data_IF_293755593997
#
_entry.id   IF_293755593997
#
_cell.length_a   1.000
_cell.length_b   1.000
_cell.length_c   1.000
_cell.angle_alpha   90.00
_cell.angle_beta   90.00
_cell.angle_gamma   90.00
#
_symmetry.space_group_name_H-M   'P 1'
#
loop_
_entity.id
_entity.type
_entity.pdbx_description
1 polymer ?
#
# COMPACT_ATOMS: atom_id res chain seq x y z
N UNK A 1 -8.89 -7.10 0.81
CA UNK A 1 -7.93 -6.56 -0.37
C UNK A 1 -8.40 -5.49 -1.16
N UNK A 2 -7.88 -4.89 -1.50
CA UNK A 2 -8.54 -3.77 -2.86
C UNK A 2 -9.62 -3.82 -3.38
N UNK A 3 -11.00 -3.05 -3.73
CA UNK A 3 -11.68 -3.86 -4.88
C UNK A 3 -11.07 -3.28 -5.99
N UNK A 4 -10.39 -2.64 -6.39
CA UNK A 4 -10.19 -1.81 -7.46
C UNK A 4 -8.55 -1.34 -7.38
N UNK A 5 -7.60 -1.85 -8.31
CA UNK A 5 -6.14 -1.19 -8.52
C UNK A 5 -6.40 -0.47 -9.66
N UNK A 6 -5.73 0.59 -9.95
CA UNK A 6 -5.71 1.65 -11.11
C UNK A 6 -4.25 2.06 -10.99
N UNK A 7 -3.80 1.60 -12.37
CA UNK A 7 -1.79 1.61 -12.35
C UNK A 7 -1.79 2.65 -13.93
N UNK A 8 -0.42 2.55 -14.07
CA UNK A 8 -0.22 3.05 -15.37
C UNK A 8 0.25 1.92 -16.24
N UNK A 9 0.66 1.84 -17.46
CA UNK A 9 0.44 0.57 -18.42
C UNK A 9 2.55 0.15 -18.46
N UNK A 10 2.91 0.78 -17.12
CA UNK A 10 4.30 0.22 -16.55
C UNK A 10 4.42 -1.06 -16.57
N UNK A 11 4.97 -2.15 -17.71
CA UNK A 11 4.75 -3.63 -17.47
C UNK A 11 5.15 -4.02 -15.96
N UNK A 12 5.88 -3.47 -15.26
CA UNK A 12 6.16 -4.61 -13.72
C UNK A 12 5.26 -3.93 -12.73
N UNK A 13 3.91 -3.57 -13.09
CA UNK A 13 2.90 -3.86 -12.44
C UNK A 13 2.38 -4.92 -12.74
N UNK A 14 2.37 -5.95 -13.06
CA UNK A 14 1.43 -7.15 -13.20
C UNK A 14 2.59 -8.30 -11.81
N UNK A 15 3.96 -8.36 -12.24
CA UNK A 15 4.73 -8.63 -11.36
C UNK A 15 4.89 -8.09 -9.61
N UNK A 16 4.22 -6.89 -9.56
CA UNK A 16 4.32 -6.24 -8.11
C UNK A 16 2.64 -7.06 -7.66
N UNK A 17 1.94 -6.21 -8.30
CA UNK A 17 0.30 -6.68 -8.15
C UNK A 17 0.37 -8.51 -7.50
N UNK A 18 0.96 -9.30 -8.90
CA UNK A 18 1.22 -10.58 -8.21
C UNK A 18 1.85 -11.08 -7.16
N UNK A 19 3.01 -10.35 -6.38
CA UNK A 19 3.77 -10.87 -5.60
C UNK A 19 2.79 -10.01 -4.55
N UNK A 20 2.37 -8.85 -3.87
CA UNK A 20 1.46 -7.84 -3.03
C UNK A 20 0.27 -8.89 -2.78
N UNK A 21 -0.81 -8.95 -3.57
CA UNK A 21 -2.06 -9.56 -3.49
C UNK A 21 -2.12 -10.96 -4.19
N UNK A 22 -1.08 -11.59 -4.91
CA UNK A 22 -1.48 -13.42 -5.18
C UNK A 22 -1.60 -14.12 -4.24
N UNK A 23 -2.39 -15.00 -4.28
CA UNK A 23 -2.68 -15.89 -3.92
C UNK A 23 -1.73 -16.87 -4.40
N UNK A 24 -1.35 -17.80 -3.43
CA UNK A 24 -0.48 -19.03 -3.47
C UNK A 24 -1.44 -20.42 -4.16
N UNK A 25 -1.52 -21.13 -5.03
CA UNK A 25 -2.29 -22.30 -5.40
C UNK A 25 -2.77 -23.22 -4.13
N UNK A 26 -1.52 -23.05 -3.14
CA UNK A 26 -1.73 -24.01 -2.19
C UNK A 26 -2.84 -23.75 -1.03
N UNK A 27 -2.95 -22.23 -1.39
CA UNK A 27 -4.20 -21.34 -0.16
C UNK A 27 -5.70 -21.51 -0.76
N UNK A 28 -5.56 -22.05 -2.47
CA UNK A 28 -6.60 -22.17 -2.74
C UNK A 28 -7.78 -23.21 -2.03
N UNK A 29 -8.59 -22.72 -0.91
CA UNK A 29 -10.01 -23.88 -0.61
C UNK A 29 -11.01 -24.28 -1.83
N UNK A 30 -10.47 -24.92 -2.56
CA UNK A 30 -10.76 -26.28 -3.38
C UNK A 30 -11.37 -27.24 -3.32
N UNK A 31 -12.68 -27.71 -3.76
CA UNK A 31 -12.89 -29.05 -3.60
C UNK A 31 -12.24 -29.92 -4.02
N UNK A 32 -12.35 -31.69 -3.96
CA UNK A 32 -11.44 -32.44 -4.96
C UNK A 32 -12.68 -32.12 -6.56
N UNK A 33 -13.80 -31.98 -6.73
CA UNK A 33 -14.61 -32.12 -7.95
C UNK A 33 -14.34 -30.81 -8.09
N UNK A 34 -14.12 -29.29 -7.53
CA UNK A 34 -13.51 -28.31 -8.82
C UNK A 34 -12.17 -28.20 -8.56
N UNK A 35 -11.53 -28.84 -8.08
CA UNK A 35 -9.97 -29.20 -8.81
C UNK A 35 -9.72 -30.18 -9.56
N UNK A 36 -10.80 -31.05 -9.91
CA UNK A 36 -10.94 -31.61 -10.99
C UNK A 36 -11.50 -31.01 -12.49
N UNK A 37 -12.25 -29.82 -12.19
CA UNK A 37 -12.43 -29.32 -13.33
C UNK A 37 -11.88 -28.08 -13.62
N UNK A 38 -11.05 -27.61 -13.21
CA UNK A 38 -10.17 -26.52 -13.22
C UNK A 38 -8.66 -27.16 -13.85
N UNK A 39 -8.56 -28.30 -14.01
CA UNK A 39 -7.35 -29.03 -14.14
C UNK A 39 -5.97 -27.99 -12.95
N UNK A 40 -6.37 -28.66 -11.59
CA UNK A 40 -5.80 -28.29 -10.89
C UNK A 40 -4.28 -27.98 -10.58
N UNK A 41 -3.63 -29.68 -11.59
CA UNK A 41 -2.11 -29.42 -11.52
C UNK A 41 -1.56 -28.58 -12.88
N UNK A 42 -2.41 -28.53 -13.74
CA UNK A 42 -1.80 -27.43 -14.53
C UNK A 42 -1.88 -25.83 -14.68
N UNK A 43 -2.62 -25.55 -13.27
CA UNK A 43 -2.56 -23.80 -13.29
C UNK A 43 -1.27 -23.17 -12.38
N UNK A 44 -1.01 -22.04 -12.65
CA UNK A 44 -0.10 -21.61 -11.93
C UNK A 44 0.15 -21.76 -10.30
N UNK A 45 1.67 -21.66 -9.96
CA UNK A 45 2.04 -21.37 -8.73
C UNK A 45 1.00 -20.22 -7.78
N UNK A 46 0.90 -18.90 -8.21
CA UNK A 46 0.39 -17.58 -7.70
C UNK A 46 -0.45 -17.22 -8.99
N UNK A 47 -1.70 -16.99 -8.06
CA UNK A 47 -2.69 -16.35 -9.11
C UNK A 47 -3.13 -14.80 -8.78
N UNK A 48 -3.87 -14.05 -9.87
CA UNK A 48 -4.61 -12.73 -8.98
C UNK A 48 -5.66 -12.96 -8.79
N UNK A 49 -5.96 -12.50 -7.51
CA UNK A 49 -7.61 -12.89 -6.68
C UNK A 49 -8.48 -12.60 -7.73
N UNK A 50 -9.49 -13.02 -8.12
CA UNK A 50 -10.86 -12.41 -8.78
C UNK A 50 -11.47 -11.49 -8.23
N UNK A 51 -11.58 -11.57 -6.92
CA UNK A 51 -11.96 -10.03 -6.14
C UNK A 51 -11.56 -9.09 -6.37
N UNK A 52 -9.99 -8.84 -6.57
CA UNK A 52 -9.66 -7.07 -7.13
C UNK A 52 -9.45 -7.13 -9.16
N UNK A 53 -10.53 -6.12 -9.09
CA UNK A 53 -10.70 -5.75 -10.64
C UNK A 53 -9.01 -4.77 -10.60
N UNK A 54 -8.88 -4.80 -12.16
CA UNK A 54 -7.87 -3.84 -12.33
C UNK A 54 -7.86 -2.89 -13.38
N UNK A 55 -7.46 -2.11 -13.46
CA UNK A 55 -7.46 -1.18 -14.56
C UNK A 55 -6.67 -0.20 -14.88
N UNK A 56 -6.37 0.04 -15.89
CA UNK A 56 -4.99 0.61 -16.82
C UNK A 56 -4.98 2.31 -17.41
N UNK A 57 -4.42 3.05 -17.27
CA UNK A 57 -4.86 4.36 -17.68
C UNK A 57 -3.14 4.47 -18.41
N UNK A 58 -3.52 4.33 -20.16
CA UNK A 58 -2.64 4.81 -21.19
C UNK A 58 -2.53 6.38 -21.32
N UNK A 59 -1.48 6.90 -21.51
CA UNK A 59 -1.03 7.99 -22.21
C UNK A 59 -0.28 8.15 -23.61
N UNK A 60 -0.33 8.80 -24.75
CA UNK A 60 0.10 8.48 -26.00
C UNK A 60 0.39 9.74 -25.52
N UNK A 61 1.64 10.11 -25.94
CA UNK A 61 2.49 11.69 -26.02
C UNK A 61 3.20 11.73 -27.35
N UNK A 62 3.58 13.07 -27.38
CA UNK A 62 3.94 13.53 -28.45
C UNK A 62 4.34 14.70 -28.34
N UNK A 63 6.27 15.00 -28.31
CA UNK A 63 6.94 16.07 -27.96
C UNK A 63 6.71 16.58 -26.44
N UNK A 64 6.97 15.18 -25.50
CA UNK A 64 6.84 15.57 -24.22
C UNK A 64 5.44 16.01 -23.81
N UNK A 65 4.42 16.21 -24.96
CA UNK A 65 2.92 16.63 -24.14
C UNK A 65 2.14 15.65 -24.14
N UNK A 66 1.24 15.07 -23.16
CA UNK A 66 0.22 13.91 -23.43
C UNK A 66 -0.92 14.42 -24.63
N UNK A 67 -1.10 14.00 -25.50
CA UNK A 67 -1.92 13.86 -26.91
C UNK A 67 -3.50 12.72 -26.98
N UNK A 68 -3.26 11.66 -25.54
CA UNK A 68 -4.73 10.69 -25.93
C UNK A 68 -4.47 10.05 -24.25
N UNK A 69 -5.23 9.74 -23.86
CA UNK A 69 -5.79 9.06 -22.95
C UNK A 69 -6.10 8.12 -22.88
N UNK A 70 -6.24 6.62 -22.47
CA UNK A 70 -7.34 5.53 -22.76
C UNK A 70 -7.20 5.33 -21.78
N UNK A 71 -8.58 4.16 -21.22
CA UNK A 71 -8.79 4.08 -20.36
C UNK A 71 -9.14 2.52 -20.14
N UNK A 72 -8.28 1.64 -19.87
CA UNK A 72 -8.80 0.04 -19.77
C UNK A 72 -8.93 -0.72 -18.71
N UNK A 73 -9.97 -1.38 -19.03
CA UNK A 73 -10.05 -2.74 -17.69
C UNK A 73 -9.35 -3.85 -18.21
N UNK A 74 -8.40 -4.47 -17.24
CA UNK A 74 -7.17 -5.24 -17.83
C UNK A 74 -8.11 -6.88 -17.13
N UNK A 75 -8.79 -6.56 -15.63
CA UNK A 75 -8.93 -7.61 -15.13
C UNK A 75 -10.71 -7.04 -14.33
N UNK A 76 -11.50 -7.91 -14.66
CA UNK A 76 -13.00 -7.61 -13.86
C UNK A 76 -13.81 -7.47 -14.59
N UNK A 77 -15.23 -6.75 -14.51
CA UNK A 77 -16.29 -6.44 -15.37
C UNK A 77 -16.40 -5.18 -15.02
N UNK A 78 -16.72 -4.91 -16.31
CA UNK A 78 -17.41 -3.06 -16.41
C UNK A 78 -18.53 -2.34 -14.93
N UNK A 79 -19.65 -3.47 -14.94
CA UNK A 79 -20.10 -3.11 -13.67
C UNK A 79 -19.17 -3.45 -12.38
N UNK A 80 -18.23 -4.16 -12.27
CA UNK A 80 -17.89 -4.25 -10.81
C UNK A 80 -16.80 -3.11 -10.42
N UNK A 81 -16.10 -3.05 -11.75
CA UNK A 81 -15.16 -1.41 -11.57
C UNK A 81 -16.05 -0.26 -11.76
N UNK A 82 -17.22 0.22 -12.06
CA UNK A 82 -18.26 1.06 -11.97
C UNK A 82 -18.59 1.57 -10.07
N UNK A 83 -18.88 0.07 -10.11
CA UNK A 83 -18.99 -0.18 -8.17
C UNK A 83 -18.35 0.38 -7.75
N UNK A 84 -17.12 -0.47 -8.00
CA UNK A 84 -15.55 0.44 -7.02
C UNK A 84 -14.91 1.58 -7.27
N UNK A 85 -15.36 2.78 -8.44
CA UNK A 85 -14.98 3.94 -8.78
C UNK A 85 -16.34 4.35 -7.39
N UNK A 86 -17.26 4.22 -7.31
CA UNK A 86 -18.52 4.72 -7.01
C UNK A 86 -18.21 5.19 -5.00
N UNK A 87 -17.29 4.10 -4.60
CA UNK A 87 -16.90 4.16 -3.35
C UNK A 87 -15.50 4.82 -3.42
N UNK A 88 -15.43 5.40 -4.18
CA UNK A 88 -14.00 5.90 -3.74
C UNK A 88 -14.45 7.37 -4.06
N UNK A 89 -13.15 8.26 -3.28
CA UNK A 89 -13.26 9.61 -2.65
C UNK A 89 -13.05 10.61 -3.80
N UNK A 90 -12.74 10.12 -4.78
CA UNK A 90 -11.96 10.35 -5.88
C UNK A 90 -13.76 10.66 -6.78
N UNK A 91 -13.68 11.76 -8.32
CA UNK A 91 -14.46 11.75 -8.86
C UNK A 91 -14.35 9.60 -9.75
N UNK A 92 -15.80 9.35 -10.30
CA UNK A 92 -15.83 7.93 -10.39
C UNK A 92 -15.33 7.68 -11.81
N UNK A 93 -13.74 7.64 -12.11
CA UNK A 93 -13.60 7.39 -13.27
C UNK A 93 -11.73 6.74 -12.76
N UNK A 94 -11.51 5.95 -13.61
CA UNK A 94 -10.26 5.07 -14.19
C UNK A 94 -9.58 6.19 -14.17
N UNK A 95 -8.45 6.65 -12.70
CA UNK A 95 -7.62 7.60 -12.44
C UNK A 95 -6.37 6.87 -12.08
N UNK A 96 -4.81 7.44 -12.48
CA UNK A 96 -3.87 6.90 -11.83
C UNK A 96 -3.20 7.94 -10.85
N UNK A 97 -4.34 8.88 -10.37
CA UNK A 97 -3.82 10.00 -9.10
C UNK A 97 -3.32 9.47 -7.94
N UNK A 98 -3.71 8.24 -7.40
CA UNK A 98 -3.21 7.82 -6.36
C UNK A 98 -1.94 7.42 -6.41
N UNK A 99 -1.61 7.02 -7.19
CA UNK A 99 -0.07 6.24 -7.36
C UNK A 99 0.68 7.59 -8.06
N UNK A 100 0.43 7.77 -8.59
CA UNK A 100 1.28 9.43 -9.19
C UNK A 100 1.47 10.38 -8.39
N UNK A 101 0.46 10.54 -7.25
CA UNK A 101 0.65 11.20 -5.79
C UNK A 101 1.56 10.61 -4.94
N UNK A 102 2.01 9.02 -4.80
CA UNK A 102 2.68 8.49 -3.75
C UNK A 102 3.84 8.60 -5.23
N UNK A 103 3.89 8.11 -6.03
CA UNK A 103 5.71 8.65 -6.88
C UNK A 103 6.14 9.98 -6.89
N UNK A 104 5.03 11.40 -7.03
CA UNK A 104 5.44 12.17 -6.61
C UNK A 104 6.07 12.42 -5.19
N UNK A 105 5.46 11.88 -4.59
CA UNK A 105 5.84 12.53 -2.72
C UNK A 105 7.32 11.64 -2.56
N UNK A 106 7.17 10.65 -2.88
CA UNK A 106 8.60 9.77 -2.91
C UNK A 106 9.67 10.60 -3.60
N UNK A 107 9.35 11.07 -5.31
CA UNK A 107 10.67 11.73 -5.76
C UNK A 107 11.03 12.78 -4.84
N UNK A 108 10.08 13.59 -4.18
CA UNK A 108 10.25 14.70 -3.85
C UNK A 108 10.95 14.52 -2.36
N UNK A 109 10.83 13.41 -1.21
CA UNK A 109 11.18 13.55 0.02
C UNK A 109 12.22 12.77 0.08
N UNK A 110 12.46 11.52 -1.20
CA UNK A 110 13.49 10.56 -1.01
C UNK A 110 14.78 10.99 -2.30
N UNK A 111 15.74 11.90 -1.71
CA UNK A 111 16.90 12.22 -2.77
C UNK A 111 17.29 10.91 -3.11
N UNK A 112 17.43 9.54 -2.38
CA UNK A 112 18.18 8.62 -3.09
C UNK A 112 17.43 7.67 -4.16
N UNK A 113 15.89 7.94 -4.38
CA UNK A 113 15.37 7.66 -5.78
C UNK A 113 15.49 8.66 -6.90
N UNK A 114 16.00 9.77 -6.76
CA UNK A 114 16.06 10.53 -7.96
C UNK A 114 17.60 10.96 -7.90
N UNK A 115 18.21 11.95 -6.99
CA UNK A 115 19.47 12.52 -7.09
C UNK A 115 20.58 11.78 -6.87
N UNK A 116 20.41 11.01 -5.97
CA UNK A 116 21.48 10.38 -4.99
C UNK A 116 22.13 9.14 -4.79
N UNK A 117 21.03 8.08 -6.36
CA UNK A 117 20.54 6.56 -6.33
C UNK A 117 21.61 6.05 -5.25
N UNK A 118 20.74 5.07 -4.43
CA UNK A 118 21.11 4.10 -3.34
C UNK A 118 22.01 2.89 -4.40
N UNK A 119 22.91 2.13 -3.69
CA UNK A 119 23.00 1.29 -3.90
C UNK A 119 23.19 -0.33 -3.32
N UNK A 120 22.41 0.35 -1.88
CA UNK A 120 21.79 -0.47 -0.89
C UNK A 120 20.39 -0.43 -0.63
N UNK A 121 19.90 -1.81 -1.11
CA UNK A 121 18.42 -2.28 -1.50
C UNK A 121 17.53 -2.05 -0.14
N UNK A 122 18.40 -2.08 1.24
CA UNK A 122 17.36 -2.26 2.70
C UNK A 122 17.32 -0.85 2.86
N UNK A 123 18.34 -0.02 2.42
CA UNK A 123 18.50 1.60 2.68
C UNK A 123 17.28 2.41 2.17
N UNK A 124 17.71 1.84 0.57
CA UNK A 124 16.43 2.14 -0.11
C UNK A 124 15.11 1.64 0.03
N UNK A 125 14.69 1.02 0.63
CA UNK A 125 13.08 -0.09 0.98
C UNK A 125 12.95 0.97 2.58
N UNK A 126 13.71 1.28 3.79
CA UNK A 126 13.89 2.02 4.43
C UNK A 126 13.35 3.45 4.35
N UNK A 127 14.30 4.13 3.70
CA UNK A 127 13.72 5.34 3.33
C UNK A 127 12.59 5.60 2.54
N UNK A 128 11.99 4.50 2.20
CA UNK A 128 10.94 4.27 1.27
C UNK A 128 9.31 4.73 2.19
N UNK A 129 9.46 3.22 3.26
CA UNK A 129 8.73 3.16 3.78
C UNK A 129 9.00 4.57 4.97
N UNK A 130 9.99 5.18 5.39
CA UNK A 130 9.63 6.04 6.05
C UNK A 130 9.40 7.38 5.27
N UNK A 131 9.17 7.71 4.57
CA UNK A 131 8.55 8.72 3.31
C UNK A 131 7.20 8.38 3.29
N UNK A 132 6.58 7.30 3.29
CA UNK A 132 5.18 7.27 3.20
C UNK A 132 4.64 7.16 4.58
N UNK A 133 5.21 6.83 5.48
CA UNK A 133 4.95 6.87 7.31
C UNK A 133 4.75 8.50 7.26
N UNK A 134 6.08 9.35 7.61
CA UNK A 134 6.57 10.67 7.39
C UNK A 134 5.42 11.40 6.57
N UNK A 135 4.70 11.01 5.49
CA UNK A 135 3.64 11.99 4.99
C UNK A 135 2.38 11.57 5.23
N UNK A 136 2.03 10.41 5.63
CA UNK A 136 0.82 10.00 5.93
C UNK A 136 0.38 10.31 8.01
N UNK A 137 1.25 10.18 8.75
CA UNK A 137 1.09 10.78 9.86
C UNK A 137 2.00 12.08 10.54
N UNK A 138 3.11 12.88 9.65
CA UNK A 138 3.71 13.28 10.13
C UNK A 138 3.68 14.45 9.07
N UNK A 139 3.16 14.51 7.82
CA UNK A 139 2.79 15.87 7.08
C UNK A 139 1.53 16.49 6.77
N UNK A 140 1.43 17.73 7.65
CA UNK A 140 -0.11 18.16 7.36
C UNK A 140 -0.23 19.04 5.81
N UNK A 141 -0.83 18.44 5.27
CA UNK A 141 -1.23 19.21 3.92
C UNK A 141 -2.04 20.09 4.09
N UNK A 142 -1.85 20.92 2.88
CA UNK A 142 -2.73 22.10 2.80
C UNK A 142 -3.86 21.71 2.48
N UNK A 143 -4.46 21.01 1.89
CA UNK A 143 -5.43 20.59 1.11
C UNK A 143 -6.67 19.99 2.03
N UNK A 144 -6.05 19.34 3.57
CA UNK A 144 -6.53 18.36 4.18
C UNK A 144 -7.23 19.23 5.48
N UNK A 145 -6.35 20.86 5.79
CA UNK A 145 -6.57 21.62 6.84
C UNK A 145 -8.28 22.14 7.11
N UNK A 146 -8.35 22.01 7.87
CA UNK A 146 -10.09 21.87 8.28
C UNK A 146 -10.03 23.73 8.62
N UNK A 147 -11.08 24.43 8.34
CA UNK A 147 -11.42 25.56 8.32
C UNK A 147 -12.44 25.66 10.25
N UNK A 148 -11.27 26.60 10.63
CA UNK A 148 -12.25 26.89 12.26
C UNK A 148 -13.03 27.42 12.75
N UNK A 149 -12.85 28.65 11.92
CA UNK A 149 -13.27 30.37 12.48
C UNK A 149 -13.33 30.84 10.65
N UNK A 150 -14.69 31.60 10.61
CA UNK A 150 -15.34 31.83 9.39
C UNK A 150 -14.28 32.91 8.98
N UNK A 151 -14.40 34.01 10.26
CA UNK A 151 -13.56 35.84 9.56
C UNK A 151 -13.17 35.89 10.93
N UNK A 152 -11.84 36.20 11.13
CA UNK A 152 -10.68 36.01 9.87
C UNK A 152 -10.67 34.67 10.03
N UNK A 153 -10.29 33.90 8.65
CA UNK A 153 -9.99 32.57 8.39
C UNK A 153 -9.21 31.55 9.39
N UNK A 154 -9.09 31.14 9.98
CA UNK A 154 -8.14 30.07 10.99
C UNK A 154 -8.70 28.39 10.55
N UNK A 155 -7.34 27.95 10.30
CA UNK A 155 -7.04 26.42 9.59
C UNK A 155 -6.59 25.77 11.01
N UNK A 156 -7.21 24.42 10.98
CA UNK A 156 -6.59 23.61 11.76
C UNK A 156 -5.62 22.79 10.90
N UNK A 157 -4.28 22.30 10.78
CA UNK A 157 -3.86 21.76 9.94
C UNK A 157 -3.91 20.02 10.64
N UNK A 158 -4.16 19.44 9.67
CA UNK A 158 -4.35 17.71 10.00
C UNK A 158 -3.67 16.81 8.57
N UNK A 159 -3.05 15.88 9.20
CA UNK A 159 -2.71 14.60 8.16
C UNK A 159 -3.39 13.67 7.49
N UNK A 160 -3.06 13.29 6.63
CA UNK A 160 -3.86 11.85 6.11
C UNK A 160 -4.72 11.16 6.94
N UNK A 161 -3.48 10.84 7.88
CA UNK A 161 -3.75 9.24 8.81
C UNK A 161 -5.22 10.24 9.86
N UNK A 162 -4.55 11.23 10.10
CA UNK A 162 -5.64 12.21 11.12
C UNK A 162 -7.02 12.49 10.30
N UNK A 163 -7.27 12.57 9.23
CA UNK A 163 -8.32 12.68 8.30
C UNK A 163 -9.06 11.86 7.73
N UNK A 164 -8.06 10.24 8.02
CA UNK A 164 -8.77 8.66 8.08
C UNK A 164 -8.80 8.40 9.39
N UNK A 165 -8.68 9.11 10.91
CA UNK A 165 -9.67 9.02 11.85
C UNK A 165 -8.62 7.40 12.74
N UNK A 166 -7.20 7.40 12.07
CA UNK A 166 -6.20 6.46 12.40
C UNK A 166 -5.17 6.92 13.45
N UNK A 167 -5.21 7.98 13.77
CA UNK A 167 -4.50 8.86 14.33
C UNK A 167 -5.09 10.60 14.98
N UNK A 168 -5.51 10.92 15.98
CA UNK A 168 -5.64 12.36 16.78
C UNK A 168 -4.62 13.51 16.35
N UNK A 169 -3.09 13.11 16.33
CA UNK A 169 -2.56 14.06 16.89
C UNK A 169 -1.42 14.03 15.37
N UNK A 170 -0.83 14.91 14.87
CA UNK A 170 0.56 14.76 14.02
C UNK A 170 1.85 14.36 14.16
N UNK A 171 2.26 13.00 13.74
CA UNK A 171 3.47 12.32 14.43
C UNK A 171 4.81 13.34 14.25
N UNK A 172 5.32 13.68 15.41
CA UNK A 172 7.24 14.13 14.94
C UNK A 172 7.78 13.04 14.58
N UNK A 173 9.05 13.27 13.98
CA UNK A 173 9.81 12.18 13.20
C UNK A 173 10.33 11.45 14.17
N UNK A 174 10.59 12.36 16.12
CA UNK A 174 10.85 11.58 16.89
C UNK A 174 9.81 10.02 17.28
N UNK A 175 8.93 10.20 17.61
CA UNK A 175 7.67 9.50 17.72
C UNK A 175 7.92 8.49 16.35
N UNK A 176 7.88 8.47 14.99
CA UNK A 176 7.99 7.68 14.22
C UNK A 176 9.36 6.50 14.42
N UNK A 177 10.36 7.08 14.86
CA UNK A 177 11.33 6.25 14.99
C UNK A 177 11.56 5.81 16.53
N UNK A 178 10.31 5.66 17.44
CA UNK A 178 10.83 5.69 18.82
C UNK A 178 9.92 5.02 19.02
N UNK A 179 8.78 4.57 18.58
CA UNK A 179 7.67 4.32 18.53
C UNK A 179 7.59 2.95 18.23
N UNK A 180 7.81 1.53 19.02
CA UNK A 180 7.52 0.07 18.08
C UNK A 180 6.23 0.09 17.31
N UNK A 181 6.21 -0.45 16.58
CA UNK A 181 4.95 -1.03 15.62
C UNK A 181 4.62 -2.08 15.78
N UNK A 182 5.40 -3.10 16.37
CA UNK A 182 5.27 -4.21 17.25
C UNK A 182 5.42 -4.58 18.55
N UNK A 183 4.39 -4.61 19.22
CA UNK A 183 4.96 -4.79 20.77
C UNK A 183 6.15 -5.90 20.98
N UNK A 184 6.97 -5.26 21.80
CA UNK A 184 8.13 -6.28 21.80
C UNK A 184 8.25 -7.60 21.84
N UNK A 185 8.32 -8.40 21.16
CA UNK A 185 8.21 -9.87 21.02
C UNK A 185 8.62 -10.28 23.30
N UNK A 186 7.17 -10.57 23.97
CA UNK A 186 7.48 -10.93 25.25
C UNK A 186 8.44 -11.64 25.40
N UNK A 187 9.76 -11.27 25.84
CA UNK A 187 11.29 -12.47 26.41
C UNK A 187 10.16 -12.95 26.95
N UNK A 188 10.10 -14.60 26.56
CA UNK A 188 9.73 -15.52 27.19
C UNK A 188 10.46 -15.59 28.73
N UNK A 189 9.56 -14.92 29.97
CA UNK A 189 9.78 -14.93 31.03
C UNK A 189 10.50 -15.59 31.36
N UNK A 190 11.90 -15.41 31.79
CA UNK A 190 12.46 -16.04 32.48
C UNK A 190 12.35 -17.16 33.50
N UNK A 191 11.32 -17.08 34.43
CA UNK A 191 10.58 -17.91 34.85
C UNK A 191 11.18 -19.43 34.60
N UNK A 192 10.99 -19.52 32.70
CA UNK A 192 11.17 -21.19 32.46
C UNK A 192 12.06 -21.27 32.72
N UNK A 193 13.58 -20.79 32.55
CA UNK A 193 14.55 -21.38 32.66
C UNK A 193 15.32 -21.70 33.28
N UNK A 194 14.95 -20.77 34.34
CA UNK A 194 15.31 -21.19 36.29
C UNK A 194 14.60 -22.64 36.45
N UNK A 195 13.36 -23.17 35.91
CA UNK A 195 12.71 -24.37 36.47
C UNK A 195 13.62 -25.67 35.70
N UNK A 196 14.29 -25.10 34.38
CA UNK A 196 14.93 -25.94 33.95
C UNK A 196 15.94 -26.51 34.72
N UNK A 197 17.07 -25.64 34.88
CA UNK A 197 17.98 -25.73 35.57
C UNK A 197 18.45 -26.13 37.00
N UNK A 198 17.20 -25.98 37.84
CA UNK A 198 16.59 -26.77 39.04
C UNK A 198 16.39 -28.29 38.78
N UNK A 199 16.09 -28.51 37.76
CA UNK A 199 15.44 -30.12 37.39
C UNK A 199 17.04 -30.82 37.30
N UNK A 200 17.85 -30.15 36.61
CA UNK A 200 19.20 -30.92 36.38
C UNK A 200 20.60 -30.87 37.20
N UNK A 201 20.05 -30.75 38.95
CA UNK A 201 21.02 -30.89 39.76
C UNK A 201 20.44 -31.79 40.93
N UNK A 202 19.87 -32.53 40.77
CA UNK A 202 18.96 -33.76 41.50
C UNK A 202 19.04 -34.78 41.37
N UNK A 203 20.29 -35.78 40.51
CA UNK A 203 20.20 -36.76 40.17
C UNK A 203 21.84 -37.35 40.73
#
# INVERSE_FOLDING_TARGET
>A
MPDLVTTDEYPAYSTALLRTDGVPKAALELSVREKKACDFASLPAVYFPEEINHATVRKERQGGRVVSIEKRIVRGTPEAVATALTRGSTPPTINVSYVERCHGTQRHFNARKVYTFSKALALHLAVTWLCVVRYNFGWAVRTLRQKTLANPPRYRPRTPAMVAGITDHRWTLEEILTRPLFPPKTAATTQTLAKAALATEGE
#
